data_IF_665761290164
#
_entry.id   IF_665761290164
#
_cell.length_a   1.000
_cell.length_b   1.000
_cell.length_c   1.000
_cell.angle_alpha   90.00
_cell.angle_beta   90.00
_cell.angle_gamma   90.00
#
_symmetry.space_group_name_H-M   'P 1'
#
loop_
_entity.id
_entity.type
_entity.pdbx_description
1 polymer ?
#
# COMPACT_ATOMS: atom_id res chain seq x y z
N UNK A 1 -36.17 -17.28 -15.50
CA UNK A 1 -36.18 -17.25 -14.11
C UNK A 1 -34.92 -16.76 -13.11
N UNK A 2 -34.36 -15.78 -13.60
CA UNK A 2 -34.21 -14.78 -13.20
C UNK A 2 -33.37 -14.68 -12.13
N UNK A 3 -32.02 -13.96 -12.53
CA UNK A 3 -31.34 -13.41 -11.85
C UNK A 3 -31.81 -12.71 -10.36
N UNK A 4 -31.88 -12.93 -9.32
CA UNK A 4 -32.38 -12.38 -7.85
C UNK A 4 -31.16 -12.23 -6.70
N UNK A 5 -29.64 -12.86 -6.55
CA UNK A 5 -29.24 -12.88 -5.82
C UNK A 5 -28.15 -11.56 -5.98
N UNK A 6 -28.35 -10.77 -6.82
CA UNK A 6 -27.63 -9.47 -7.38
C UNK A 6 -28.02 -8.26 -7.28
N UNK A 7 -28.99 -8.31 -6.52
CA UNK A 7 -30.24 -6.98 -6.62
C UNK A 7 -30.03 -6.87 -5.16
N UNK A 8 -29.87 -7.83 -4.02
CA UNK A 8 -30.17 -7.79 -2.54
C UNK A 8 -28.85 -6.66 -2.23
N UNK A 9 -27.74 -7.26 -3.05
CA UNK A 9 -26.54 -6.25 -2.48
C UNK A 9 -26.75 -4.58 -3.34
N UNK A 10 -27.71 -4.46 -3.84
CA UNK A 10 -27.54 -3.01 -4.29
C UNK A 10 -28.27 -1.88 -3.51
N UNK A 11 -29.71 -3.19 -3.53
CA UNK A 11 -30.83 -2.00 -2.19
C UNK A 11 -29.98 -1.36 -0.95
N UNK A 12 -29.45 -2.36 -0.59
CA UNK A 12 -29.07 -2.20 1.30
C UNK A 12 -27.69 -1.09 1.31
N UNK A 13 -26.96 -0.89 0.41
CA UNK A 13 -26.29 0.30 0.36
C UNK A 13 -26.99 1.43 0.15
N UNK A 14 -27.87 1.55 -0.71
CA UNK A 14 -28.88 2.94 -1.07
C UNK A 14 -30.04 3.22 0.36
N UNK A 15 -29.59 2.40 0.96
CA UNK A 15 -30.65 2.96 2.27
C UNK A 15 -29.70 3.38 3.54
N UNK A 16 -28.40 2.50 3.51
CA UNK A 16 -27.57 3.49 4.17
C UNK A 16 -27.07 4.70 3.67
N UNK A 17 -27.64 5.45 2.84
CA UNK A 17 -27.31 6.67 2.42
C UNK A 17 -27.90 7.82 2.70
N UNK A 18 -29.75 7.21 3.09
CA UNK A 18 -30.27 7.82 3.45
C UNK A 18 -30.54 8.57 4.74
N UNK A 19 -29.52 7.88 5.74
CA UNK A 19 -29.53 8.25 7.15
C UNK A 19 -28.35 8.88 7.62
N UNK A 20 -27.46 9.17 7.43
CA UNK A 20 -25.95 9.82 7.49
C UNK A 20 -25.83 11.57 6.72
N UNK A 21 -26.43 12.56 7.91
CA UNK A 21 -26.35 13.50 7.20
C UNK A 21 -24.85 13.94 6.98
N UNK A 22 -24.38 13.79 5.63
CA UNK A 22 -23.32 14.13 4.97
C UNK A 22 -21.90 13.41 5.77
N UNK A 23 -21.88 12.37 5.20
CA UNK A 23 -20.58 11.77 5.83
C UNK A 23 -19.11 12.83 5.89
N UNK A 24 -18.99 13.38 5.20
CA UNK A 24 -18.14 14.28 5.35
C UNK A 24 -17.57 13.97 3.89
N UNK A 25 -16.20 14.14 3.54
CA UNK A 25 -15.76 14.76 2.32
C UNK A 25 -14.71 12.84 2.06
N UNK A 26 -14.39 12.39 0.94
CA UNK A 26 -14.24 11.21 0.82
C UNK A 26 -12.93 10.75 1.40
N UNK A 27 -11.78 11.68 1.02
CA UNK A 27 -10.60 11.34 1.72
C UNK A 27 -10.30 10.94 3.49
N UNK A 28 -11.37 11.64 4.00
CA UNK A 28 -11.89 12.16 5.86
C UNK A 28 -12.62 10.95 6.36
N UNK A 29 -13.20 10.13 5.59
CA UNK A 29 -13.39 8.92 5.71
C UNK A 29 -13.71 7.58 5.11
N UNK A 30 -12.95 7.38 4.23
CA UNK A 30 -12.65 6.32 3.66
C UNK A 30 -11.24 6.47 3.57
N UNK A 31 -10.40 5.48 4.51
CA UNK A 31 -8.92 4.69 4.99
C UNK A 31 -8.49 4.58 3.14
N UNK A 32 -7.10 5.44 2.80
CA UNK A 32 -6.89 4.90 1.65
C UNK A 32 -5.31 4.64 2.20
N UNK A 33 -5.30 3.01 2.31
CA UNK A 33 -4.00 2.40 2.17
C UNK A 33 -3.11 2.76 0.61
N UNK A 34 -2.26 3.33 1.12
CA UNK A 34 -1.19 3.69 0.23
C UNK A 34 0.28 3.17 1.08
N UNK A 35 0.70 1.82 0.69
CA UNK A 35 1.82 1.32 0.42
C UNK A 35 2.71 0.82 -0.76
N UNK A 36 3.98 0.81 -0.41
CA UNK A 36 4.99 -0.26 -1.76
C UNK A 36 5.57 -0.88 -1.60
N UNK A 37 4.99 -2.15 -2.05
CA UNK A 37 6.15 -3.39 -1.99
C UNK A 37 6.88 -3.80 -3.39
N UNK A 38 7.82 -4.57 -3.36
CA UNK A 38 8.74 -5.05 -4.35
C UNK A 38 9.64 -5.92 -3.65
N UNK A 39 10.14 -6.55 -5.17
CA UNK A 39 10.65 -7.23 -4.79
C UNK A 39 12.29 -7.76 -6.16
N UNK A 40 13.30 -8.10 -5.72
CA UNK A 40 14.78 -7.65 -6.69
C UNK A 40 15.36 -9.11 -6.41
N UNK A 41 15.79 -10.05 -7.64
CA UNK A 41 16.38 -11.05 -7.60
C UNK A 41 17.07 -11.52 -8.32
N UNK A 42 18.57 -11.65 -8.40
CA UNK A 42 19.32 -12.67 -9.00
C UNK A 42 18.73 -13.45 -9.63
N UNK A 43 18.60 -13.62 -11.11
CA UNK A 43 18.75 -14.86 -11.97
C UNK A 43 19.63 -15.90 -12.04
N UNK A 44 20.58 -15.44 -11.81
CA UNK A 44 21.63 -16.27 -11.84
C UNK A 44 21.92 -16.64 -10.77
N UNK A 45 21.40 -16.15 -9.18
CA UNK A 45 21.10 -16.63 -8.11
C UNK A 45 22.80 -15.89 -7.19
N UNK A 46 23.16 -15.26 -7.80
CA UNK A 46 24.73 -14.90 -7.71
C UNK A 46 24.20 -13.91 -6.73
N UNK A 47 24.82 -13.57 -5.00
CA UNK A 47 24.95 -12.64 -4.06
C UNK A 47 25.45 -11.32 -4.71
N UNK A 48 25.25 -10.46 -4.57
CA UNK A 48 26.03 -8.85 -4.51
C UNK A 48 25.47 -7.46 -4.13
N UNK A 49 26.36 -6.64 -3.61
CA UNK A 49 25.67 -5.48 -2.74
C UNK A 49 25.08 -4.49 -3.51
N UNK A 50 25.15 -4.91 -5.41
CA UNK A 50 24.31 -4.17 -6.23
C UNK A 50 22.82 -4.40 -6.00
N UNK A 51 22.53 -5.41 -5.70
CA UNK A 51 21.00 -5.79 -5.25
C UNK A 51 20.25 -5.10 -4.04
N UNK A 52 21.32 -4.90 -3.48
CA UNK A 52 20.47 -3.54 -2.25
C UNK A 52 20.52 -2.66 -2.84
N UNK A 53 21.63 -1.67 -3.34
CA UNK A 53 21.23 -0.70 -4.13
C UNK A 53 20.60 -0.20 -5.29
N UNK A 54 20.19 -1.02 -5.51
CA UNK A 54 18.57 -0.78 -6.58
C UNK A 54 17.93 -1.14 -5.78
N UNK A 55 17.09 -1.97 -4.61
CA UNK A 55 16.04 -1.99 -3.90
C UNK A 55 15.96 -0.65 -2.97
N UNK A 56 17.31 0.29 -2.53
CA UNK A 56 17.48 1.24 -2.32
C UNK A 56 16.25 2.45 -3.25
N UNK A 57 17.17 2.04 -4.12
CA UNK A 57 16.99 3.48 -5.37
C UNK A 57 15.11 2.84 -5.14
N UNK A 58 14.66 1.79 -5.72
CA UNK A 58 13.21 1.01 -5.57
C UNK A 58 12.60 1.70 -4.35
N UNK A 59 13.10 1.78 -3.48
CA UNK A 59 12.09 2.22 -2.04
C UNK A 59 12.15 3.39 -2.33
N UNK A 60 12.83 4.51 -3.00
CA UNK A 60 12.97 5.54 -2.65
C UNK A 60 11.82 6.12 -4.24
N UNK A 61 11.53 5.34 -4.90
CA UNK A 61 10.71 5.59 -6.14
C UNK A 61 9.41 5.19 -5.55
N UNK A 62 9.01 4.77 -4.78
CA UNK A 62 7.90 4.03 -3.80
C UNK A 62 7.42 4.96 -3.01
N UNK A 63 8.20 6.71 -3.11
CA UNK A 63 8.08 7.21 -1.55
C UNK A 63 6.33 8.03 -1.25
N UNK A 64 5.92 8.22 -2.91
CA UNK A 64 4.52 9.13 -3.01
C UNK A 64 3.73 7.82 -2.37
N UNK A 65 3.82 6.36 -1.45
CA UNK A 65 2.97 5.26 -1.33
C UNK A 65 3.53 5.62 0.23
N UNK A 66 4.11 6.42 0.51
CA UNK A 66 4.82 6.23 2.08
C UNK A 66 3.61 7.44 3.08
N UNK A 67 3.70 6.75 4.04
CA UNK A 67 3.05 8.11 5.01
C UNK A 67 4.40 8.89 5.58
N UNK A 68 3.98 10.09 6.46
CA UNK A 68 4.90 10.69 6.94
C UNK A 68 4.34 11.67 8.26
N UNK A 69 4.73 12.09 9.10
CA UNK A 69 4.26 12.34 10.58
C UNK A 69 4.04 13.85 9.74
N UNK A 70 3.16 14.33 11.09
CA UNK A 70 3.17 15.85 10.91
C UNK A 70 4.54 16.78 10.73
N UNK A 71 5.64 16.19 11.20
CA UNK A 71 7.13 17.07 11.05
C UNK A 71 7.44 16.89 9.77
N UNK A 72 6.62 16.20 8.32
CA UNK A 72 7.46 16.14 7.06
C UNK A 72 8.48 15.76 6.80
N UNK A 73 9.38 15.38 7.92
CA UNK A 73 10.63 14.21 7.93
C UNK A 73 10.28 13.20 8.60
N UNK A 74 9.55 12.38 9.26
CA UNK A 74 9.54 10.93 10.72
C UNK A 74 9.10 10.42 8.75
N UNK A 75 9.31 9.51 8.72
CA UNK A 75 8.68 8.47 7.86
C UNK A 75 7.66 7.48 8.47
N UNK A 76 6.73 7.02 8.45
CA UNK A 76 5.95 6.15 8.75
C UNK A 76 7.00 4.37 9.10
N UNK A 77 7.41 4.14 7.96
CA UNK A 77 8.75 3.45 8.29
C UNK A 77 8.74 2.82 6.78
N UNK A 78 10.09 2.48 6.50
CA UNK A 78 10.31 1.78 5.39
C UNK A 78 11.67 0.98 5.53
N UNK A 79 11.75 -0.09 4.78
CA UNK A 79 12.88 -1.32 5.44
C UNK A 79 13.26 -2.48 4.05
N UNK A 80 14.02 -3.36 4.13
CA UNK A 80 14.24 -4.38 3.11
C UNK A 80 14.59 -5.54 3.88
N UNK A 81 13.97 -6.79 3.25
CA UNK A 81 14.55 -7.82 3.97
C UNK A 81 15.49 -8.52 2.88
N UNK A 82 16.99 -9.32 3.56
CA UNK A 82 17.58 -9.73 2.77
C UNK A 82 17.80 -10.81 3.17
N UNK A 83 18.79 -11.83 2.33
CA UNK A 83 19.95 -12.71 3.25
C UNK A 83 20.69 -12.19 3.98
N UNK A 84 21.20 -13.07 4.98
CA UNK A 84 22.28 -12.81 5.90
C UNK A 84 23.54 -12.33 5.46
N UNK A 85 24.27 -11.27 5.65
CA UNK A 85 25.33 -11.11 4.89
C UNK A 85 26.36 -11.37 5.71
N UNK A 86 26.72 -12.75 5.73
CA UNK A 86 28.10 -13.80 6.01
C UNK A 86 29.32 -12.80 6.46
N UNK A 87 29.18 -11.69 5.30
CA UNK A 87 30.80 -11.07 5.30
C UNK A 87 30.84 -9.54 5.45
N UNK A 88 29.86 -9.28 6.28
CA UNK A 88 29.91 -7.49 6.48
C UNK A 88 31.00 -7.75 8.17
#
# INVERSE_FOLDING_TARGET
MNNIDNQKNQEDLQQYHTRIPYPGQRWLVEERDACGVGFIASGQGIATHKLIEQALVALGCLEHRGGCSADQDSGDGAGLLTAIPWKL
#
